data_IF_811233475517
#
_entry.id   IF_811233475517
#
_cell.length_a   1.000
_cell.length_b   1.000
_cell.length_c   1.000
_cell.angle_alpha   90.00
_cell.angle_beta   90.00
_cell.angle_gamma   90.00
#
_symmetry.space_group_name_H-M   'P 1'
#
loop_
_entity.id
_entity.type
_entity.pdbx_description
1 polymer ?
#
# COMPACT_ATOMS: atom_id res chain seq x y z
N UNK A 1 -4.75 5.76 -0.23
CA UNK A 1 -5.50 4.20 -1.01
C UNK A 1 -4.36 4.10 -1.48
N UNK A 2 -3.40 4.44 -2.90
CA UNK A 2 -2.68 3.68 -3.65
C UNK A 2 -1.28 3.51 -2.41
N UNK A 3 -0.65 4.22 -1.76
CA UNK A 3 0.43 2.97 -0.86
C UNK A 3 0.24 1.81 -0.30
N UNK A 4 -1.55 1.92 0.15
CA UNK A 4 -1.55 0.64 1.32
C UNK A 4 -2.11 -0.75 -0.13
N UNK A 5 -2.33 0.08 -1.04
CA UNK A 5 -2.92 -0.90 -1.91
C UNK A 5 -1.49 -1.70 -2.90
N UNK A 6 -0.24 -1.07 -2.54
CA UNK A 6 0.94 -1.85 -2.83
C UNK A 6 1.25 -2.94 -2.24
N UNK A 7 1.06 -2.64 -0.77
CA UNK A 7 1.17 -4.06 0.21
C UNK A 7 0.11 -4.95 -0.17
N UNK A 8 -1.11 -4.72 -0.43
CA UNK A 8 -2.33 -5.78 -0.92
C UNK A 8 -1.95 -6.36 -1.90
N UNK A 9 -1.06 -5.97 -2.84
CA UNK A 9 -1.23 -6.51 -4.54
C UNK A 9 0.11 -7.59 -4.13
N UNK A 10 1.43 -7.59 -3.10
CA UNK A 10 2.44 -8.40 -2.67
C UNK A 10 1.30 -9.65 -1.70
N UNK A 11 0.78 -9.17 -0.92
CA UNK A 11 -0.18 -10.11 -0.14
C UNK A 11 -1.03 -10.74 -1.08
N UNK A 12 -1.50 -10.50 -2.40
CA UNK A 12 -1.83 -11.16 -2.80
C UNK A 12 -1.45 -12.54 -3.55
N UNK A 13 -0.47 -12.29 -4.02
CA UNK A 13 0.37 -12.38 -4.73
C UNK A 13 0.98 -13.93 -4.24
N UNK A 14 1.22 -13.93 -2.59
CA UNK A 14 1.08 -15.26 -1.80
C UNK A 14 0.46 -16.29 -2.05
N UNK A 15 -0.66 -16.14 -2.69
CA UNK A 15 -1.67 -16.87 -2.90
C UNK A 15 -2.42 -17.44 -1.56
N UNK A 16 -2.10 -16.81 -0.61
CA UNK A 16 -3.15 -16.71 0.87
C UNK A 16 -4.40 -16.22 1.24
N UNK A 17 -5.29 -17.07 1.31
CA UNK A 17 -6.78 -16.19 1.62
C UNK A 17 -6.66 -14.85 2.39
N UNK A 18 -7.20 -13.70 2.12
CA UNK A 18 -7.29 -12.73 2.22
C UNK A 18 -8.74 -11.26 2.39
N UNK A 19 -8.42 -10.75 3.99
CA UNK A 19 -9.95 -9.66 3.93
C UNK A 19 -9.01 -8.72 3.68
N UNK A 20 -9.76 -7.78 3.20
CA UNK A 20 -9.38 -6.43 2.64
C UNK A 20 -10.01 -5.49 3.45
N UNK A 21 -9.78 -4.68 4.73
CA UNK A 21 -10.32 -3.57 5.65
C UNK A 21 -10.47 -2.76 4.97
N UNK A 22 -11.12 -2.20 4.57
CA UNK A 22 -11.24 -0.73 3.80
C UNK A 22 -11.58 0.44 5.04
N UNK A 23 -10.43 0.95 5.84
CA UNK A 23 -10.84 1.78 6.86
C UNK A 23 -11.03 3.65 6.78
N UNK A 24 -11.36 3.70 8.05
CA UNK A 24 -12.27 5.31 7.39
C UNK A 24 -13.26 5.48 6.34
N UNK A 25 -14.01 4.67 6.18
CA UNK A 25 -15.07 4.57 5.52
C UNK A 25 -16.26 5.63 6.03
N UNK A 26 -16.24 5.42 7.14
CA UNK A 26 -17.07 7.23 7.75
C UNK A 26 -16.33 8.57 7.06
N UNK A 27 -15.35 8.39 6.97
CA UNK A 27 -15.15 9.75 6.23
C UNK A 27 -15.38 10.14 4.99
N UNK A 28 -15.06 8.67 4.43
CA UNK A 28 -15.60 8.61 2.86
C UNK A 28 -17.01 8.94 2.44
N UNK A 29 -18.07 8.74 3.12
CA UNK A 29 -19.36 8.74 3.37
C UNK A 29 -19.30 10.49 3.57
N UNK A 30 -18.83 10.78 4.69
CA UNK A 30 -19.17 12.20 5.11
C UNK A 30 -18.56 13.03 4.02
N UNK A 31 -17.54 12.65 2.94
CA UNK A 31 -17.18 13.47 2.18
C UNK A 31 -18.13 13.57 0.57
N UNK A 32 -18.65 12.04 0.66
CA UNK A 32 -19.68 12.22 -0.08
C UNK A 32 -19.58 11.01 -1.29
N UNK A 33 -17.94 10.64 -1.09
CA UNK A 33 -17.39 9.53 -2.16
C UNK A 33 -17.84 8.74 -1.96
N UNK A 34 -17.75 7.50 -3.32
CA UNK A 34 -17.89 6.24 -3.59
C UNK A 34 -16.95 5.23 -3.52
N UNK A 35 -16.87 4.18 -2.96
CA UNK A 35 -15.65 3.23 -3.38
C UNK A 35 -16.47 1.88 -3.40
N UNK A 36 -16.62 1.68 -4.64
CA UNK A 36 -17.27 0.17 -5.61
C UNK A 36 -16.73 -0.60 -4.44
N UNK A 37 -17.01 -1.76 -3.48
CA UNK A 37 -16.37 -2.55 -2.96
C UNK A 37 -16.20 -3.91 -3.59
N UNK A 38 -17.06 -4.07 -4.52
CA UNK A 38 -17.34 -5.40 -4.85
C UNK A 38 -16.71 -5.75 -5.71
N UNK A 39 -16.46 -4.51 -6.89
CA UNK A 39 -15.17 -4.42 -7.84
C UNK A 39 -13.64 -4.28 -7.44
N UNK A 40 -13.58 -3.95 -5.85
CA UNK A 40 -12.24 -3.54 -5.38
C UNK A 40 -12.26 -5.31 -5.03
N UNK A 41 -12.93 -5.45 -4.42
CA UNK A 41 -12.76 -7.49 -4.08
C UNK A 41 -12.43 -7.75 -5.03
N UNK A 42 -12.72 -8.34 -6.10
CA UNK A 42 -12.39 -8.51 -7.25
C UNK A 42 -11.15 -8.15 -8.27
N UNK A 43 -11.04 -7.26 -8.07
CA UNK A 43 -9.34 -6.64 -8.42
C UNK A 43 -8.46 -7.18 -8.14
N UNK A 44 -8.76 -7.51 -6.28
CA UNK A 44 -7.71 -7.94 -5.77
C UNK A 44 -8.13 -9.76 -5.49
N UNK A 45 -9.02 -10.16 -6.09
CA UNK A 45 -9.45 -11.43 -5.79
C UNK A 45 -9.42 -11.86 -4.24
N UNK A 46 -9.79 -10.93 -3.13
CA UNK A 46 -10.35 -10.88 -1.94
C UNK A 46 -11.25 -10.56 -1.65
N UNK A 47 -12.34 -10.74 -0.66
CA UNK A 47 -12.73 -10.61 0.17
C UNK A 47 -13.09 -9.52 0.69
N UNK A 48 -13.78 -7.85 0.66
CA UNK A 48 -13.44 -6.80 1.00
C UNK A 48 -14.36 -6.20 2.29
N UNK A 49 -14.80 -5.32 3.66
CA UNK A 49 -15.19 -5.05 4.21
C UNK A 49 -15.12 -4.15 4.96
N UNK A 50 -16.05 -3.32 5.19
CA UNK A 50 -15.94 -1.56 4.85
C UNK A 50 -15.52 -1.69 7.06
N UNK A 51 -14.68 -0.76 7.69
CA UNK A 51 -14.54 -0.44 9.16
C UNK A 51 -14.50 1.05 9.04
N UNK A 52 -14.50 1.10 10.58
CA UNK A 52 -13.81 2.75 11.33
C UNK A 52 -13.93 2.52 12.72
N UNK A 53 -12.76 1.52 12.61
CA UNK A 53 -11.83 1.55 14.11
C UNK A 53 -11.79 2.19 15.00
N UNK A 54 -11.96 3.60 14.94
CA UNK A 54 -12.21 4.81 15.79
C UNK A 54 -13.41 4.41 16.12
N UNK A 55 -14.29 4.10 15.72
CA UNK A 55 -16.17 4.13 16.48
C UNK A 55 -16.16 2.42 16.51
N UNK A 56 -15.42 1.59 16.29
CA UNK A 56 -15.15 0.05 16.66
C UNK A 56 -16.83 -0.59 15.67
N UNK A 57 -16.83 0.19 14.20
CA UNK A 57 -17.61 -0.09 13.55
C UNK A 57 -16.85 -1.27 13.07
N UNK A 58 -18.02 -2.61 11.98
CA UNK A 58 -17.03 -3.27 11.09
C UNK A 58 -15.51 -4.49 11.69
N UNK A 59 -15.29 -3.91 12.61
CA UNK A 59 -14.25 -4.61 13.08
C UNK A 59 -14.68 -6.02 13.47
N UNK A 60 -15.24 -6.75 13.96
CA UNK A 60 -16.06 -7.92 14.24
C UNK A 60 -16.14 -8.81 12.84
N UNK A 61 -16.78 -8.16 11.98
CA UNK A 61 -17.30 -8.80 10.50
C UNK A 61 -15.73 -8.75 10.06
N UNK A 62 -14.77 -7.99 10.18
CA UNK A 62 -13.60 -8.65 9.58
C UNK A 62 -12.97 -9.75 10.09
N UNK A 63 -13.11 -9.97 11.63
CA UNK A 63 -12.67 -11.16 12.54
C UNK A 63 -13.69 -12.16 11.68
N UNK A 64 -14.80 -12.24 11.67
CA UNK A 64 -15.69 -13.25 11.26
C UNK A 64 -15.01 -13.84 9.62
N UNK A 65 -15.43 -12.65 8.93
CA UNK A 65 -14.96 -13.24 7.37
C UNK A 65 -13.65 -14.02 7.93
N UNK A 66 -12.40 -13.53 8.12
CA UNK A 66 -11.13 -14.15 8.05
C UNK A 66 -11.16 -15.19 8.55
N UNK A 67 -12.04 -15.58 9.89
CA UNK A 67 -12.23 -17.02 10.35
C UNK A 67 -13.13 -18.02 9.00
N UNK A 68 -13.84 -17.39 8.32
CA UNK A 68 -14.89 -18.22 7.39
C UNK A 68 -13.70 -18.63 6.38
N UNK A 69 -12.84 -17.38 6.11
CA UNK A 69 -11.88 -17.82 5.07
C UNK A 69 -10.87 -19.11 5.57
N UNK A 70 -10.72 -19.09 6.37
CA UNK A 70 -9.33 -19.42 6.77
C UNK A 70 -10.34 -21.09 7.17
N UNK A 71 -11.39 -20.91 7.34
CA UNK A 71 -11.95 -22.25 6.90
C UNK A 71 -12.54 -23.26 5.81
N UNK A 72 -12.60 -22.26 4.90
CA UNK A 72 -12.61 -22.98 3.57
C UNK A 72 -11.85 -23.48 2.61
N UNK A 73 -10.04 -23.44 3.43
CA UNK A 73 -8.99 -22.79 2.61
C UNK A 73 -8.86 -22.72 1.10
N UNK A 74 -10.05 -21.45 0.76
CA UNK A 74 -10.54 -21.21 -0.80
C UNK A 74 -9.14 -20.00 -0.82
N UNK A 75 -8.01 -20.70 -1.72
CA UNK A 75 -7.20 -19.70 -2.23
C UNK A 75 -7.84 -18.46 -3.51
N UNK A 76 -7.04 -17.57 -3.07
CA UNK A 76 -7.60 -16.41 -3.68
C UNK A 76 -6.95 -16.04 -5.29
N UNK A 77 -7.96 -15.89 -6.41
CA UNK A 77 -7.27 -15.95 -7.43
C UNK A 77 -6.58 -15.07 -7.47
N UNK A 78 -4.95 -14.93 -8.29
CA UNK A 78 -3.77 -14.12 -8.39
C UNK A 78 -4.45 -12.92 -9.04
N UNK A 79 -4.28 -11.81 -9.10
CA UNK A 79 -4.68 -10.33 -9.52
C UNK A 79 -3.88 -10.37 -10.06
N UNK A 80 -4.45 -9.96 -11.84
CA UNK A 80 -3.44 -9.57 -12.99
C UNK A 80 -2.91 -8.52 -12.79
N UNK A 81 -1.62 -8.57 -11.76
CA UNK A 81 -0.75 -6.92 -11.34
C UNK A 81 -0.04 -6.59 -12.90
N UNK A 82 0.83 -7.78 -13.54
CA UNK A 82 1.25 -7.59 -14.77
C UNK A 82 1.03 -7.79 -15.85
N UNK A 83 1.29 -7.22 -17.29
CA UNK A 83 1.16 -7.26 -18.40
C UNK A 83 2.20 -7.33 -19.62
N UNK A 84 2.08 -8.01 -20.82
CA UNK A 84 3.13 -7.54 -21.75
C UNK A 84 4.05 -8.83 -21.54
N UNK A 85 5.27 -7.99 -21.92
CA UNK A 85 6.76 -9.17 -21.62
C UNK A 85 7.01 -9.21 -20.29
N UNK A 86 6.52 -8.41 -19.28
CA UNK A 86 6.73 -9.10 -17.52
C UNK A 86 6.09 -10.12 -17.67
N UNK A 87 4.70 -10.14 -17.85
CA UNK A 87 3.76 -11.39 -17.49
C UNK A 87 4.10 -12.77 -18.49
N UNK A 88 4.83 -12.80 -19.69
CA UNK A 88 5.84 -13.74 -20.72
C UNK A 88 6.96 -14.20 -19.60
N UNK A 89 8.03 -13.20 -19.41
CA UNK A 89 8.80 -13.64 -18.71
C UNK A 89 8.71 -14.24 -17.49
N UNK A 90 7.70 -13.76 -16.42
CA UNK A 90 7.22 -14.12 -15.55
C UNK A 90 6.62 -16.01 -15.59
N UNK A 91 5.41 -15.76 -16.92
CA UNK A 91 5.57 -16.77 -17.25
C UNK A 91 6.63 -18.43 -17.37
N UNK A 92 7.88 -18.19 -18.26
CA UNK A 92 8.43 -18.73 -18.15
C UNK A 92 9.97 -19.17 -16.68
N UNK A 93 9.47 -17.99 -16.08
CA UNK A 93 9.90 -18.44 -14.58
C UNK A 93 9.38 -18.69 -14.09
N UNK A 94 7.52 -19.43 -13.61
CA UNK A 94 7.40 -19.89 -13.11
C UNK A 94 7.34 -21.78 -13.70
N UNK A 95 7.22 -21.76 -15.30
CA UNK A 95 7.64 -22.89 -15.89
C UNK A 95 8.96 -23.22 -15.19
N UNK A 96 10.23 -22.55 -15.05
CA UNK A 96 11.39 -23.29 -15.11
C UNK A 96 11.11 -23.69 -13.41
N UNK A 97 10.51 -22.96 -12.19
CA UNK A 97 10.79 -23.45 -11.24
C UNK A 97 9.43 -24.40 -10.49
N UNK A 98 8.53 -23.98 -11.43
CA UNK A 98 7.62 -24.71 -10.77
C UNK A 98 7.32 -26.52 -9.96
N UNK A 99 8.63 -27.10 -9.99
CA UNK A 99 9.26 -28.59 -9.29
C UNK A 99 10.08 -28.02 -8.34
N UNK A 100 10.19 -26.98 -7.89
CA UNK A 100 10.63 -26.29 -7.11
C UNK A 100 9.96 -26.05 -5.84
N UNK A 101 8.77 -25.20 -6.00
CA UNK A 101 7.67 -24.60 -4.67
C UNK A 101 7.06 -25.14 -4.86
N UNK A 102 5.91 -24.76 -4.04
CA UNK A 102 4.44 -25.11 -4.15
C UNK A 102 3.53 -24.23 -5.24
N UNK A 103 2.40 -24.69 -5.52
CA UNK A 103 1.86 -24.01 -6.20
C UNK A 103 0.97 -22.94 -6.23
N UNK A 104 0.79 -22.82 -5.29
CA UNK A 104 0.12 -21.66 -4.72
C UNK A 104 0.87 -20.32 -4.17
N UNK A 105 2.51 -20.51 -4.40
CA UNK A 105 3.72 -19.76 -3.92
C UNK A 105 4.16 -19.30 -5.48
N UNK A 106 3.84 -19.64 -6.34
CA UNK A 106 4.72 -20.16 -7.84
C UNK A 106 5.07 -19.02 -8.31
N UNK A 107 3.47 -18.13 -8.40
CA UNK A 107 3.87 -16.51 -8.85
C UNK A 107 4.43 -15.66 -7.58
N UNK A 108 4.54 -15.44 -6.81
CA UNK A 108 5.48 -14.90 -5.64
C UNK A 108 6.87 -14.90 -5.87
N UNK A 109 7.38 -16.37 -5.89
CA UNK A 109 8.87 -16.83 -6.20
C UNK A 109 9.33 -16.71 -7.41
N UNK A 110 8.27 -16.50 -8.37
CA UNK A 110 8.66 -16.10 -9.89
C UNK A 110 8.89 -14.56 -10.43
N UNK A 111 7.92 -13.99 -9.75
CA UNK A 111 8.35 -12.21 -9.05
C UNK A 111 9.59 -12.13 -8.40
N UNK A 112 9.68 -12.32 -7.12
CA UNK A 112 11.04 -12.47 -6.47
C UNK A 112 12.68 -12.93 -7.50
N UNK A 113 12.11 -14.11 -8.54
CA UNK A 113 13.37 -14.51 -9.30
C UNK A 113 13.92 -12.76 -10.36
N UNK A 114 12.52 -13.18 -10.85
CA UNK A 114 12.31 -11.45 -11.46
C UNK A 114 13.33 -10.23 -10.93
N UNK A 115 12.85 -9.89 -9.84
CA UNK A 115 13.77 -9.21 -8.82
C UNK A 115 15.15 -9.12 -8.76
N UNK A 116 15.83 -10.72 -8.93
CA UNK A 116 16.68 -10.89 -8.55
C UNK A 116 16.95 -11.35 -7.14
N UNK A 117 15.98 -11.50 -6.41
CA UNK A 117 16.08 -11.68 -4.50
C UNK A 117 17.10 -12.37 -4.09
N UNK A 118 17.96 -12.11 -3.99
CA UNK A 118 19.58 -12.86 -3.66
C UNK A 118 19.26 -13.69 -2.66
N UNK A 119 18.00 -13.98 -1.39
CA UNK A 119 17.74 -14.79 -0.40
C UNK A 119 17.01 -16.00 -1.39
N UNK A 120 15.93 -15.79 -2.46
CA UNK A 120 14.70 -16.47 -3.00
C UNK A 120 16.01 -16.90 -4.02
N UNK A 121 16.90 -16.46 -4.93
CA UNK A 121 17.53 -17.33 -5.47
C UNK A 121 18.27 -18.29 -4.82
N UNK A 122 19.03 -17.95 -3.92
CA UNK A 122 19.88 -19.20 -2.99
C UNK A 122 19.11 -20.03 -2.14
N UNK A 123 17.42 -19.70 -1.78
CA UNK A 123 16.94 -21.08 -1.67
C UNK A 123 16.69 -22.02 -2.67
N UNK A 124 16.17 -21.68 -3.79
CA UNK A 124 15.81 -22.09 -5.09
C UNK A 124 16.72 -23.34 -5.39
N UNK A 125 18.06 -22.71 -5.28
CA UNK A 125 19.28 -23.68 -5.79
C UNK A 125 19.27 -24.09 -7.57
N UNK A 126 18.74 -23.10 -8.06
CA UNK A 126 18.84 -23.36 -9.58
C UNK A 126 20.11 -24.01 -10.11
N UNK A 127 19.97 -24.59 -11.26
CA UNK A 127 21.06 -25.08 -12.05
C UNK A 127 21.65 -23.77 -12.84
N UNK A 128 22.88 -23.59 -13.02
CA UNK A 128 23.21 -22.56 -14.14
C UNK A 128 22.99 -22.57 -15.57
N UNK A 129 22.53 -23.65 -16.00
CA UNK A 129 21.34 -23.22 -17.30
C UNK A 129 20.11 -22.93 -17.20
N UNK A 130 20.13 -23.16 -16.15
CA UNK A 130 18.06 -22.21 -15.93
C UNK A 130 18.42 -21.28 -15.15
N UNK A 131 19.63 -20.30 -14.43
CA UNK A 131 19.70 -19.23 -14.50
C UNK A 131 20.09 -18.43 -15.94
N UNK A 132 20.46 -18.63 -16.43
CA UNK A 132 21.01 -17.81 -17.78
C UNK A 132 19.96 -17.75 -18.52
N UNK A 133 18.89 -18.78 -18.32
CA UNK A 133 17.92 -18.90 -19.38
C UNK A 133 17.03 -17.86 -18.66
N UNK A 134 16.67 -17.47 -17.10
CA UNK A 134 15.65 -16.91 -16.79
C UNK A 134 16.44 -15.43 -16.99
N UNK A 135 17.80 -15.41 -16.67
CA UNK A 135 18.41 -13.96 -16.93
C UNK A 135 18.72 -13.64 -18.50
N UNK A 136 18.01 -14.23 -19.46
CA UNK A 136 17.77 -14.07 -20.51
C UNK A 136 16.56 -13.41 -20.99
N UNK A 137 15.70 -14.02 -20.12
CA UNK A 137 14.36 -13.44 -20.38
C UNK A 137 13.95 -11.97 -19.75
N UNK A 138 14.49 -12.01 -18.31
CA UNK A 138 14.46 -11.00 -17.51
C UNK A 138 15.57 -9.72 -18.33
N UNK A 139 16.63 -9.82 -18.96
CA UNK A 139 17.44 -8.44 -19.71
C UNK A 139 16.61 -8.48 -20.91
N UNK A 140 15.44 -9.31 -21.05
CA UNK A 140 15.21 -8.89 -23.01
C UNK A 140 13.96 -8.08 -22.47
N UNK A 141 13.29 -8.11 -21.08
CA UNK A 141 12.57 -7.59 -20.64
C UNK A 141 12.53 -5.90 -20.29
N UNK A 142 14.16 -6.13 -19.50
CA UNK A 142 14.96 -4.40 -19.07
C UNK A 142 15.28 -4.02 -20.48
N UNK A 143 15.75 -4.59 -21.65
CA UNK A 143 16.28 -3.69 -22.82
C UNK A 143 14.89 -3.48 -23.20
N UNK A 144 13.40 -3.64 -23.42
CA UNK A 144 12.31 -3.28 -23.90
C UNK A 144 11.79 -2.37 -23.17
N UNK A 145 11.81 -2.23 -22.00
CA UNK A 145 11.29 -1.30 -21.20
C UNK A 145 12.01 0.15 -20.81
N UNK A 146 13.80 0.34 -21.41
CA UNK A 146 14.38 0.54 -20.57
C UNK A 146 14.77 1.17 -19.33
N UNK A 147 14.37 -0.06 -18.12
CA UNK A 147 14.56 0.09 -16.87
C UNK A 147 15.00 -0.93 -16.15
N UNK A 148 15.00 -1.16 -14.92
CA UNK A 148 15.75 -2.68 -13.93
C UNK A 148 14.75 -3.16 -13.74
N UNK A 149 14.33 -4.69 -13.53
CA UNK A 149 13.70 -5.09 -13.51
C UNK A 149 12.80 -5.04 -12.22
N UNK A 150 13.51 -4.62 -10.76
CA UNK A 150 12.48 -4.22 -9.51
C UNK A 150 12.11 -2.79 -9.97
N UNK A 151 12.28 -1.88 -10.74
CA UNK A 151 11.46 -0.68 -11.24
C UNK A 151 10.49 -0.91 -12.02
N UNK A 152 11.00 -2.17 -12.81
CA UNK A 152 9.57 -2.94 -13.81
C UNK A 152 8.73 -3.01 -12.84
N UNK A 153 8.63 -4.12 -12.07
CA UNK A 153 7.80 -4.17 -11.25
C UNK A 153 6.83 -3.59 -10.40
N UNK A 154 7.71 -2.43 -9.81
CA UNK A 154 7.43 -1.23 -9.09
C UNK A 154 6.48 -0.60 -9.65
N UNK A 155 6.90 -0.28 -10.84
CA UNK A 155 5.96 0.67 -12.09
C UNK A 155 4.84 0.07 -12.20
N UNK A 156 4.44 -1.36 -12.81
CA UNK A 156 3.57 -2.13 -13.13
C UNK A 156 2.93 -2.24 -12.03
N UNK A 157 3.17 -2.21 -10.56
CA UNK A 157 2.36 -2.52 -9.60
C UNK A 157 1.45 -0.77 -9.59
N UNK A 158 2.21 0.14 -9.17
CA UNK A 158 1.87 1.01 -9.12
C UNK A 158 0.84 1.44 -10.49
N UNK A 159 0.51 1.14 -12.14
CA UNK A 159 0.16 1.33 -12.92
C UNK A 159 -1.06 0.73 -12.89
N UNK A 160 -1.12 -0.52 -12.06
CA UNK A 160 -2.05 -1.43 -12.05
C UNK A 160 -3.41 -0.94 -11.17
N UNK A 161 -2.61 -0.38 -9.64
CA UNK A 161 -3.05 -0.14 -8.68
C UNK A 161 -4.03 1.60 -8.71
N UNK A 162 -3.34 2.12 -9.57
CA UNK A 162 -3.63 3.45 -10.21
C UNK A 162 -5.22 3.77 -10.98
N UNK A 163 -4.91 2.38 -12.07
CA UNK A 163 -6.28 1.97 -13.13
C UNK A 163 -7.37 1.61 -12.28
N UNK A 164 -6.97 0.16 -11.08
CA UNK A 164 -7.77 -0.02 -10.35
C UNK A 164 -8.50 1.01 -9.16
N UNK A 165 -8.10 2.18 -8.99
CA UNK A 165 -8.50 2.93 -8.06
C UNK A 165 -9.17 3.73 -8.84
N UNK A 166 -8.97 4.24 -9.86
CA UNK A 166 -10.18 5.17 -11.32
C UNK A 166 -11.16 4.53 -11.55
N UNK A 167 -11.19 2.69 -11.61
CA UNK A 167 -12.30 2.32 -11.90
C UNK A 167 -13.43 2.24 -10.18
N UNK A 168 -12.97 1.89 -9.13
CA UNK A 168 -13.47 1.87 -7.99
C UNK A 168 -14.07 3.39 -7.40
N UNK A 169 -13.01 4.32 -7.83
CA UNK A 169 -13.20 5.29 -6.53
C UNK A 169 -13.58 6.72 -7.22
N UNK A 170 -15.32 7.01 -7.04
CA UNK A 170 -16.20 7.85 -7.85
C UNK A 170 -16.16 8.97 -6.50
N UNK A 171 -15.19 10.06 -6.99
CA UNK A 171 -15.41 11.45 -5.75
C UNK A 171 -16.46 12.22 -6.62
N UNK A 172 -17.11 12.95 -5.41
CA UNK A 172 -18.42 13.38 -5.61
C UNK A 172 -18.24 15.13 -6.05
N UNK A 173 -16.82 15.38 -5.92
CA UNK A 173 -16.08 16.69 -6.23
C UNK A 173 -14.52 16.71 -6.17
N UNK A 174 -14.67 16.81 -7.54
CA UNK A 174 -13.19 16.33 -8.02
C UNK A 174 -12.06 17.57 -7.89
N UNK A 175 -12.99 18.75 -6.87
CA UNK A 175 -12.16 20.17 -6.91
C UNK A 175 -12.52 20.13 -5.17
N UNK A 176 -11.97 19.46 -5.22
CA UNK A 176 -12.40 19.89 -3.61
C UNK A 176 -12.02 21.21 -2.58
N UNK A 177 -13.02 21.51 -2.20
CA UNK A 177 -12.88 22.56 -1.39
C UNK A 177 -11.73 22.22 -0.01
N UNK A 178 -10.62 22.50 -0.31
CA UNK A 178 -9.49 22.51 0.80
C UNK A 178 -10.45 22.26 2.21
N UNK A 179 -10.18 21.29 3.06
CA UNK A 179 -10.61 21.08 4.56
C UNK A 179 -10.14 22.19 5.50
N UNK A 180 -10.88 22.61 6.47
CA UNK A 180 -10.24 23.04 7.20
C UNK A 180 -8.87 23.18 7.65
N UNK A 181 -8.09 21.97 7.99
CA UNK A 181 -7.17 21.19 8.42
C UNK A 181 -6.27 21.97 7.23
N UNK A 182 -6.55 21.36 5.83
CA UNK A 182 -5.27 22.15 4.66
C UNK A 182 -5.47 23.69 4.53
N UNK A 183 -6.54 24.12 4.88
CA UNK A 183 -5.98 25.73 4.60
C UNK A 183 -5.26 26.10 6.31
N UNK A 184 -5.10 25.62 6.95
CA UNK A 184 -4.16 25.78 8.53
C UNK A 184 -2.90 25.00 7.73
N UNK A 185 -2.77 23.74 7.03
CA UNK A 185 -1.84 23.33 6.39
C UNK A 185 -0.78 24.41 5.62
N UNK A 186 -1.62 24.47 4.79
CA UNK A 186 -1.03 25.44 3.56
C UNK A 186 -0.96 27.00 4.05
N UNK A 187 -1.27 27.55 5.43
CA UNK A 187 -0.72 28.80 6.38
C UNK A 187 0.34 28.37 7.34
N UNK A 188 0.44 27.64 7.27
CA UNK A 188 1.53 27.05 8.73
C UNK A 188 2.27 26.54 8.01
N UNK A 189 2.12 25.53 6.92
CA UNK A 189 3.69 25.26 5.96
C UNK A 189 4.10 26.40 5.14
N UNK A 190 3.77 27.46 4.74
CA UNK A 190 3.93 28.48 3.75
C UNK A 190 5.26 28.76 4.01
N UNK A 191 5.95 28.47 2.71
CA UNK A 191 7.47 29.07 2.96
C UNK A 191 7.91 30.61 3.80
N UNK A 192 6.77 31.46 3.35
CA UNK A 192 7.03 32.98 4.05
C UNK A 192 6.35 33.17 4.99
N UNK A 193 5.34 32.77 5.73
CA UNK A 193 4.39 32.65 7.04
C UNK A 193 5.14 31.90 8.22
N UNK A 194 5.57 30.01 7.62
CA UNK A 194 6.33 29.21 8.70
C UNK A 194 7.03 29.85 9.50
N UNK A 195 8.11 30.95 9.33
CA UNK A 195 9.18 31.96 9.93
C UNK A 195 8.60 32.90 11.07
N UNK A 196 7.74 33.71 10.42
CA UNK A 196 7.21 34.59 11.68
C UNK A 196 5.45 34.09 12.59
N UNK A 197 5.57 32.80 11.77
CA UNK A 197 4.25 32.09 12.45
C UNK A 197 5.31 31.34 13.62
N UNK A 198 6.39 30.75 13.29
CA UNK A 198 6.86 30.27 14.61
C UNK A 198 7.80 31.07 15.62
N UNK A 199 8.47 32.39 15.40
CA UNK A 199 8.38 33.52 15.95
C UNK A 199 7.68 33.49 17.15
N UNK A 200 5.93 33.95 16.80
CA UNK A 200 5.02 34.05 17.46
C UNK A 200 4.92 32.69 18.53
N UNK A 201 4.88 31.88 18.25
CA UNK A 201 4.42 30.76 18.59
C UNK A 201 5.74 30.83 19.97
N UNK A 202 6.81 30.85 19.93
CA UNK A 202 7.76 30.29 20.57
C UNK A 202 7.92 32.22 21.94
N UNK A 203 7.84 33.09 20.91
CA UNK A 203 7.28 34.19 21.87
C UNK A 203 6.27 33.70 23.06
N UNK A 204 5.23 33.33 22.82
CA UNK A 204 3.94 33.00 23.27
C UNK A 204 4.05 32.09 24.66
N UNK A 205 4.70 31.24 24.03
CA UNK A 205 5.53 29.74 24.52
C UNK A 205 6.34 30.06 25.92
N UNK A 206 7.65 31.15 25.20
CA UNK A 206 8.27 31.69 26.73
C UNK A 206 7.30 32.72 27.23
N UNK A 207 6.27 33.66 27.01
CA UNK A 207 5.83 34.34 27.99
C UNK A 207 4.98 33.93 28.87
N UNK A 208 4.13 32.90 28.54
CA UNK A 208 3.49 32.05 29.43
C UNK A 208 4.28 31.09 30.46
N UNK A 209 5.42 30.82 30.01
CA UNK A 209 6.05 29.67 30.45
C UNK A 209 7.04 31.07 31.93
N UNK A 210 7.57 31.83 31.19
CA UNK A 210 8.69 32.53 32.03
C UNK A 210 7.41 33.68 32.90
N UNK A 211 6.70 34.48 32.59
CA UNK A 211 6.02 35.61 33.19
C UNK A 211 4.53 35.23 33.78
N UNK A 212 4.01 33.74 33.56
CA UNK A 212 3.03 32.96 34.46
C UNK A 212 3.45 32.32 35.15
N UNK A 213 3.59 30.85 34.58
CA UNK A 213 3.97 29.53 35.30
C UNK A 213 5.27 29.84 36.04
N UNK A 214 6.25 30.16 35.38
CA UNK A 214 7.81 30.28 36.11
C UNK A 214 7.59 31.42 37.39
N UNK A 215 6.63 32.46 37.35
CA UNK A 215 6.52 33.66 38.11
C UNK A 215 5.76 32.40 39.87
N UNK A 216 4.67 32.00 39.09
CA UNK A 216 3.92 31.54 40.25
C UNK A 216 4.38 30.76 40.58
N UNK A 217 5.29 29.55 40.27
CA UNK A 217 6.20 28.54 40.71
C UNK A 217 7.00 28.93 41.37
N UNK A 218 8.00 30.11 41.22
CA UNK A 218 8.97 30.61 41.68
C UNK A 218 8.34 31.59 43.12
N UNK A 219 7.51 31.81 43.23
CA UNK A 219 6.40 32.75 44.43
C UNK A 219 5.90 31.48 45.52
N UNK A 220 5.36 29.97 44.91
CA UNK A 220 5.03 29.02 45.63
C UNK A 220 6.26 28.22 46.22
N UNK A 221 7.79 28.28 45.93
CA UNK A 221 8.72 27.97 46.36
C UNK A 221 10.17 28.76 47.54
N UNK A 222 9.01 30.19 47.54
CA UNK A 222 10.15 30.92 47.98
C UNK A 222 9.06 31.69 49.31
N UNK A 223 7.66 30.82 49.61
CA UNK A 223 7.00 31.46 50.94
C UNK A 223 6.51 29.74 51.55
#
# INVERSE_FOLDING_TARGET
LERNLYLTTQLAELGIPMVLAVNMYDIIEKKGDKIDLDQLGQLFGCKEVTISAFKNKGTQEVAEEAIKLAHNHKVSEHPHVFDGSVEHALAHIEESIENKVDASKLRWFAVKVFERDEKVLAELKLDQAVLNEIEGHIADCENEMDDDSESIITNQRYTFIKNSINKVLTKKNPHQTLSTSDKIDKIVTNRFLALPIFVLIMWLVYYISVSTVGSWMTDWVND
#
